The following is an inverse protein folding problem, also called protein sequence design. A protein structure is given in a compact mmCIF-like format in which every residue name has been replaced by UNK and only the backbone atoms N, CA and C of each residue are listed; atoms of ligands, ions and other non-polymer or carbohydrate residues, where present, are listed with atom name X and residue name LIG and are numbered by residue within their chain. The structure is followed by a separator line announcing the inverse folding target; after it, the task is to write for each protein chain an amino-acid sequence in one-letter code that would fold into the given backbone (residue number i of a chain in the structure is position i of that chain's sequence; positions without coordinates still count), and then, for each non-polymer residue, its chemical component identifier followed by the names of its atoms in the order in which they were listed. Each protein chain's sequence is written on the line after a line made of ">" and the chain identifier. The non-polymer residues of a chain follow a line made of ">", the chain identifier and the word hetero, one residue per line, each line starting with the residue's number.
data_IF_106196598848
#
_entry.id   IF_106196598848
#
_cell.length_a   1.000
_cell.length_b   1.000
_cell.length_c   1.000
_cell.angle_alpha   90.00
_cell.angle_beta   90.00
_cell.angle_gamma   90.00
#
_symmetry.space_group_name_H-M   'P 1'
#
loop_
_entity.id
_entity.type
_entity.pdbx_description
1 polymer ?
#
# COMPACT_ATOMS: atom_id res chain seq x y z
N UNK A 1 -10.45 2.56 -19.16
CA UNK A 1 -8.92 2.64 -20.00
C UNK A 1 -8.15 1.41 -20.20
N UNK A 2 -7.99 0.46 -21.48
CA UNK A 2 -7.11 -0.75 -21.46
C UNK A 2 -5.93 -0.28 -21.14
N UNK A 3 -5.19 -1.30 -20.45
CA UNK A 3 -3.67 -1.06 -19.86
C UNK A 3 -2.57 -0.48 -21.39
N UNK A 4 -1.88 0.66 -21.00
CA UNK A 4 -1.46 1.46 -21.96
C UNK A 4 0.24 1.25 -21.79
N UNK A 5 1.00 0.56 -22.43
CA UNK A 5 2.67 0.25 -22.30
C UNK A 5 3.20 1.42 -23.10
N UNK A 6 4.24 1.73 -22.26
CA UNK A 6 5.23 2.77 -22.64
C UNK A 6 5.79 2.05 -23.75
N UNK A 7 6.55 3.06 -24.96
CA UNK A 7 7.35 2.79 -26.28
C UNK A 7 8.82 1.59 -25.62
N UNK A 8 9.42 2.43 -24.65
CA UNK A 8 10.34 1.20 -23.47
C UNK A 8 9.76 -0.44 -23.80
N UNK A 9 8.55 -0.28 -22.56
CA UNK A 9 8.23 -2.09 -22.70
C UNK A 9 7.45 -2.37 -23.93
N UNK A 10 6.97 -1.52 -25.27
CA UNK A 10 7.06 -2.14 -26.61
C UNK A 10 8.06 -2.69 -26.85
N UNK A 11 9.05 -1.84 -26.64
CA UNK A 11 10.11 -2.48 -27.71
C UNK A 11 11.01 -3.93 -26.71
N UNK A 12 11.06 -3.47 -25.74
CA UNK A 12 11.40 -5.05 -25.15
C UNK A 12 10.59 -6.12 -25.18
N UNK A 13 9.23 -5.99 -25.48
CA UNK A 13 8.48 -7.01 -25.71
C UNK A 13 8.47 -7.60 -26.81
N UNK A 14 8.47 -6.43 -28.06
CA UNK A 14 8.91 -7.00 -29.53
C UNK A 14 10.34 -8.26 -29.55
N UNK A 15 11.74 -7.24 -28.84
CA UNK A 15 12.74 -7.89 -28.90
C UNK A 15 12.42 -9.57 -28.27
N UNK A 16 11.50 -9.76 -27.84
CA UNK A 16 11.32 -10.93 -26.47
C UNK A 16 10.32 -11.96 -27.65
N UNK A 17 9.31 -10.82 -28.35
CA UNK A 17 8.28 -11.77 -29.17
C UNK A 17 7.50 -12.22 -28.09
N UNK A 18 6.84 -11.48 -27.06
CA UNK A 18 6.24 -11.22 -25.87
C UNK A 18 4.70 -10.40 -26.14
N UNK A 19 4.72 -9.66 -27.17
CA UNK A 19 3.61 -8.34 -27.18
C UNK A 19 2.44 -8.86 -27.48
N UNK A 20 2.40 -10.06 -28.25
CA UNK A 20 0.99 -11.20 -28.25
C UNK A 20 0.11 -11.37 -26.57
N UNK A 21 1.73 -12.01 -26.30
CA UNK A 21 1.35 -12.20 -24.74
C UNK A 21 0.59 -10.63 -23.81
N UNK A 22 1.75 -10.04 -23.93
CA UNK A 22 1.16 -8.86 -23.24
C UNK A 22 -0.36 -8.65 -23.26
N UNK A 23 -0.66 -7.87 -24.68
CA UNK A 23 -1.69 -7.93 -25.13
C UNK A 23 -2.94 -8.67 -24.52
N UNK A 24 -2.61 -9.92 -24.70
CA UNK A 24 -4.04 -11.12 -24.08
C UNK A 24 -3.76 -10.76 -22.47
N UNK A 25 -2.85 -10.59 -22.01
CA UNK A 25 -2.83 -10.71 -20.37
C UNK A 25 -3.12 -9.24 -19.85
N UNK A 26 -3.38 -8.22 -20.37
CA UNK A 26 -3.61 -7.57 -20.17
C UNK A 26 -5.36 -7.27 -20.56
N UNK A 27 -5.71 -8.00 -21.86
CA UNK A 27 -7.19 -7.79 -21.78
C UNK A 27 -7.95 -9.01 -20.97
N UNK A 28 -7.45 -10.18 -20.05
CA UNK A 28 -8.35 -11.07 -19.71
C UNK A 28 -7.66 -10.99 -18.33
N UNK A 29 -6.59 -9.75 -17.73
CA UNK A 29 -6.17 -10.25 -16.00
C UNK A 29 -6.28 -8.86 -15.60
N UNK A 30 -6.85 -7.24 -16.41
CA UNK A 30 -6.76 -6.24 -16.43
C UNK A 30 -8.01 -6.05 -16.31
N UNK A 31 -8.44 -5.19 -14.69
CA UNK A 31 -10.11 -4.72 -14.89
C UNK A 31 -9.78 -3.77 -13.77
N UNK A 32 -10.97 -2.46 -13.50
CA UNK A 32 -10.77 -1.50 -13.39
C UNK A 32 -12.00 -1.43 -11.98
N UNK A 33 -12.71 -2.51 -11.71
CA UNK A 33 -13.31 -2.82 -10.62
C UNK A 33 -12.98 -3.71 -9.64
N UNK A 34 -13.17 -3.65 -8.36
CA UNK A 34 -12.41 -4.66 -7.46
C UNK A 34 -13.96 -5.89 -7.92
N UNK A 35 -13.53 -7.05 -8.11
CA UNK A 35 -14.72 -8.38 -8.17
C UNK A 35 -14.56 -9.03 -6.41
N UNK A 36 -15.17 -10.10 -6.22
CA UNK A 36 -15.74 -10.24 -4.83
C UNK A 36 -14.11 -11.10 -4.41
N UNK A 37 -13.24 -11.68 -5.35
CA UNK A 37 -12.10 -12.06 -5.09
C UNK A 37 -11.12 -11.46 -4.87
N UNK A 38 -10.97 -10.20 -5.45
CA UNK A 38 -10.09 -8.93 -4.96
C UNK A 38 -10.38 -8.33 -3.72
N UNK A 39 -11.93 -8.06 -3.38
CA UNK A 39 -11.94 -8.18 -2.00
C UNK A 39 -11.50 -9.20 -1.04
N UNK A 40 -11.74 -10.37 -1.17
CA UNK A 40 -11.21 -11.20 -0.44
C UNK A 40 -9.90 -11.66 -0.12
N UNK A 41 -9.13 -10.98 -1.12
CA UNK A 41 -7.74 -11.40 -1.35
C UNK A 41 -7.02 -10.21 -0.43
N UNK A 42 -7.19 -8.93 -1.33
CA UNK A 42 -6.94 -7.65 -0.03
C UNK A 42 -7.12 -7.96 1.74
N UNK A 43 -8.19 -8.12 2.37
CA UNK A 43 -8.84 -8.17 3.27
C UNK A 43 -8.37 -9.33 4.37
N UNK A 44 -7.80 -10.15 3.74
CA UNK A 44 -6.56 -11.21 4.35
C UNK A 44 -5.22 -10.76 4.85
N UNK A 45 -4.64 -9.89 3.96
CA UNK A 45 -3.18 -8.89 4.26
C UNK A 45 -3.53 -8.45 5.14
N UNK A 46 -1.97 -8.46 5.71
CA UNK A 46 -1.72 -7.50 7.00
C UNK A 46 -0.84 -6.89 6.56
N UNK A 47 -0.22 -6.48 5.04
CA UNK A 47 0.84 -5.96 4.76
C UNK A 47 0.84 -5.41 3.12
N UNK A 48 1.03 -4.61 2.68
CA UNK A 48 1.69 -4.07 1.03
C UNK A 48 2.43 -3.38 1.11
N UNK A 49 3.11 -2.94 -0.01
CA UNK A 49 3.97 -2.78 -0.73
C UNK A 49 3.43 -0.81 -1.37
N UNK A 50 3.83 0.29 -0.61
CA UNK A 50 3.36 1.23 -1.70
C UNK A 50 4.20 1.86 -2.45
N UNK A 51 4.21 2.13 -3.91
CA UNK A 51 5.20 2.98 -4.40
C UNK A 51 4.22 4.15 -5.17
N UNK A 52 5.37 5.03 -4.99
CA UNK A 52 4.82 7.15 -5.17
C UNK A 52 5.74 7.66 -5.59
N UNK A 53 5.96 8.51 -6.51
CA UNK A 53 6.63 9.69 -6.95
C UNK A 53 6.33 10.92 -6.70
N UNK A 54 7.78 11.68 -6.73
CA UNK A 54 7.49 12.92 -6.07
C UNK A 54 7.77 13.63 -7.75
N UNK A 55 7.08 15.22 -7.35
CA UNK A 55 7.32 16.34 -8.79
C UNK A 55 8.52 16.16 -9.35
N UNK A 56 9.42 15.44 -8.95
CA UNK A 56 10.47 15.33 -9.74
C UNK A 56 11.09 14.18 -10.45
N UNK A 57 10.05 13.40 -10.01
CA UNK A 57 9.96 12.13 -11.35
C UNK A 57 10.72 10.86 -9.92
N UNK A 58 11.18 11.14 -8.68
CA UNK A 58 11.76 10.27 -7.87
C UNK A 58 10.89 9.53 -7.44
N UNK A 59 11.06 7.89 -7.44
CA UNK A 59 9.90 7.37 -6.96
C UNK A 59 10.63 6.57 -5.01
N UNK A 60 9.47 5.96 -4.14
CA UNK A 60 9.45 6.20 -3.48
C UNK A 60 8.75 4.55 -2.91
N UNK A 61 9.16 3.96 -2.37
CA UNK A 61 8.67 2.49 -2.01
C UNK A 61 8.79 2.50 -0.63
N UNK A 62 7.67 2.14 -0.06
CA UNK A 62 7.31 2.07 1.38
C UNK A 62 6.60 0.86 2.17
N UNK A 63 7.44 0.32 3.04
CA UNK A 63 5.96 -1.21 3.38
C UNK A 63 4.59 -0.21 4.03
N UNK A 64 3.50 -1.00 4.34
CA UNK A 64 2.22 -0.52 4.69
C UNK A 64 1.95 -1.70 5.78
N UNK A 65 1.61 -1.87 6.90
CA UNK A 65 1.55 -3.12 7.45
C UNK A 65 0.33 -2.31 8.67
N UNK A 66 -0.71 -3.93 8.31
CA UNK A 66 -2.17 -3.62 10.04
C UNK A 66 -2.29 -4.88 10.06
N UNK A 67 -3.09 -5.21 10.96
CA UNK A 67 -3.81 -6.85 10.66
C UNK A 67 -4.64 -6.49 9.72
N UNK A 68 -4.91 -8.22 10.21
CA UNK A 68 -6.58 -8.80 8.53
C UNK A 68 -7.18 -7.70 8.25
N UNK A 69 -6.99 -7.28 7.13
CA UNK A 69 -8.37 -6.37 6.75
C UNK A 69 -8.45 -4.73 7.29
N UNK A 70 -7.32 -4.27 7.55
CA UNK A 70 -6.50 -3.19 7.39
C UNK A 70 -6.83 -2.31 6.03
N UNK A 71 -6.97 -2.31 5.04
CA UNK A 71 -7.33 -2.27 3.76
C UNK A 71 -8.53 -2.43 3.26
N UNK A 72 -9.50 -1.78 3.55
CA UNK A 72 -10.74 -1.93 2.64
C UNK A 72 -11.28 -1.44 1.65
N UNK A 73 -11.58 -2.34 1.04
CA UNK A 73 -12.50 -2.05 -0.14
C UNK A 73 -13.67 -1.31 -0.11
N UNK A 74 -13.92 -0.14 -0.24
CA UNK A 74 -14.87 0.61 0.23
C UNK A 74 -16.07 0.66 -0.41
N UNK A 75 -16.08 0.92 -1.98
CA UNK A 75 -16.83 0.82 -3.18
C UNK A 75 -16.69 -0.13 -4.39
N UNK A 76 -17.11 -0.48 -5.48
CA UNK A 76 -16.85 -0.53 -6.76
C UNK A 76 -15.45 -0.34 -7.53
N UNK A 77 -14.73 0.56 -6.96
CA UNK A 77 -13.88 1.39 -7.91
C UNK A 77 -12.45 1.82 -6.47
N UNK A 78 -13.02 2.08 -5.16
CA UNK A 78 -11.89 2.79 -4.20
C UNK A 78 -11.88 1.89 -3.33
N UNK A 79 -10.21 1.65 -2.62
CA UNK A 79 -9.76 0.86 -1.27
C UNK A 79 -9.13 2.04 -0.62
N UNK A 80 -9.28 1.91 0.79
CA UNK A 80 -8.67 2.70 1.73
C UNK A 80 -8.22 2.07 2.73
N UNK A 81 -7.03 2.49 3.44
CA UNK A 81 -5.86 2.37 4.69
C UNK A 81 -5.59 3.14 5.19
N UNK A 82 -5.29 2.92 6.95
CA UNK A 82 -5.19 4.00 7.64
C UNK A 82 -3.60 4.45 6.87
N UNK A 83 -3.19 5.79 7.41
CA UNK A 83 -1.74 6.45 7.75
C UNK A 83 -1.50 6.90 9.78
N UNK A 84 -0.53 5.39 9.59
CA UNK A 84 -0.17 5.30 11.25
C UNK A 84 1.07 6.64 11.27
N UNK A 85 0.60 6.96 12.77
CA UNK A 85 2.56 7.33 12.72
C UNK A 85 3.65 6.61 12.47
N UNK A 86 4.53 7.14 12.13
CA UNK A 86 6.11 6.54 11.45
C UNK A 86 7.05 7.25 12.26
N UNK A 87 8.39 7.40 11.24
CA UNK A 87 9.68 8.10 10.72
C UNK A 87 9.43 9.88 10.65
N UNK A 88 8.52 10.01 10.48
CA UNK A 88 8.11 11.83 10.30
C UNK A 88 8.44 11.94 8.95
N UNK A 89 9.33 11.41 7.87
CA UNK A 89 9.51 11.98 6.92
C UNK A 89 8.14 12.12 5.38
N UNK A 90 7.00 11.37 5.92
CA UNK A 90 6.21 11.67 5.14
C UNK A 90 6.70 11.45 3.61
N UNK A 91 6.68 10.68 3.25
CA UNK A 91 7.49 10.43 1.99
C UNK A 91 6.73 10.02 0.78
N UNK A 92 6.02 9.07 1.64
CA UNK A 92 4.64 8.75 0.41
C UNK A 92 3.59 9.57 0.54
N UNK A 93 3.11 10.01 1.80
CA UNK A 93 2.22 10.95 1.98
C UNK A 93 2.52 12.11 1.65
N UNK A 94 3.45 12.70 1.31
CA UNK A 94 3.49 14.06 0.98
C UNK A 94 4.03 14.01 -0.90
N UNK A 95 4.26 13.22 -1.55
CA UNK A 95 4.91 12.48 -2.93
C UNK A 95 2.56 12.60 -3.63
N UNK A 96 1.92 11.68 -2.22
CA UNK A 96 0.48 11.75 -2.51
C UNK A 96 -0.14 13.24 -2.83
N UNK A 97 0.20 14.29 -2.08
CA UNK A 97 -0.40 15.71 -1.78
C UNK A 97 -0.07 16.68 -2.61
N UNK A 98 0.95 16.04 -3.55
CA UNK A 98 1.39 16.64 -5.22
C UNK A 98 1.16 15.75 -6.40
N UNK A 99 1.59 14.98 -6.41
CA UNK A 99 1.05 14.18 -7.70
C UNK A 99 0.22 12.93 -8.00
N UNK A 100 -0.03 12.47 -6.43
CA UNK A 100 -1.47 11.50 -6.56
C UNK A 100 -1.18 10.32 -7.16
N UNK A 101 -0.55 10.05 -7.54
CA UNK A 101 -0.30 8.36 -8.72
C UNK A 101 0.36 7.96 -7.64
N UNK A 102 -0.43 6.53 -7.70
CA UNK A 102 -0.20 5.26 -6.75
C UNK A 102 0.24 4.00 -7.19
N UNK A 103 1.18 3.35 -7.08
CA UNK A 103 0.63 1.81 -7.79
C UNK A 103 1.01 0.89 -5.80
N UNK A 104 0.31 -0.06 -6.02
CA UNK A 104 -0.08 -0.74 -4.50
C UNK A 104 0.38 -2.40 -4.91
N UNK A 105 1.17 -2.83 -4.41
CA UNK A 105 1.53 -4.54 -4.71
C UNK A 105 1.17 -5.63 -2.71
N UNK A 106 0.35 -6.14 -3.24
CA UNK A 106 -0.42 -6.83 -2.50
C UNK A 106 0.32 -8.39 -2.84
N UNK A 107 0.69 -8.71 -1.68
CA UNK A 107 1.25 -10.39 -1.90
C UNK A 107 1.07 -11.45 -0.93
N UNK A 108 0.48 -12.26 -0.72
CA UNK A 108 0.78 -13.36 0.06
C UNK A 108 1.52 -14.46 -0.53
N UNK A 109 2.54 -14.02 0.66
CA UNK A 109 3.49 -15.42 0.72
C UNK A 109 3.93 -16.22 1.04
N UNK A 110 2.32 -17.03 1.61
CA UNK A 110 2.02 -18.30 1.95
C UNK A 110 1.36 -18.80 1.07
N UNK A 111 0.30 -18.52 0.05
CA UNK A 111 0.18 -19.01 -0.51
C UNK A 111 0.70 -18.40 -2.01
N UNK A 112 1.63 -17.47 -2.22
CA UNK A 112 2.04 -17.35 -3.04
C UNK A 112 1.06 -16.83 -4.39
N UNK A 113 0.44 -15.44 -3.93
CA UNK A 113 -0.51 -14.66 -4.69
C UNK A 113 0.17 -13.81 -4.67
N UNK A 114 0.06 -12.66 -5.71
CA UNK A 114 0.13 -11.10 -5.68
C UNK A 114 -0.95 -10.72 -6.49
N UNK A 115 -1.11 -9.58 -6.22
CA UNK A 115 -2.53 -8.08 -6.97
C UNK A 115 -1.58 -7.03 -7.03
N UNK A 116 -1.60 -6.69 -8.14
CA UNK A 116 -1.03 -4.72 -8.45
C UNK A 116 -2.74 -4.18 -8.64
N UNK A 117 -2.49 -3.04 -7.68
CA UNK A 117 -3.40 -1.77 -8.10
C UNK A 117 -2.44 -0.49 -8.09
N UNK A 118 -3.38 -0.15 -9.34
CA UNK A 118 -2.44 1.25 -10.01
C UNK A 118 -3.62 2.18 -9.64
N UNK A 119 -3.62 3.83 -8.82
CA UNK A 119 -4.58 4.27 -9.09
C UNK A 119 -3.92 6.16 -8.37
N UNK A 120 -5.55 6.48 -8.36
CA UNK A 120 -5.13 8.10 -7.81
C UNK A 120 -5.23 7.96 -6.48
N UNK A 121 -4.77 8.66 -5.55
CA UNK A 121 -4.88 8.70 -4.33
C UNK A 121 -5.09 9.96 -3.67
N UNK A 122 -6.13 9.67 -2.66
CA UNK A 122 -6.04 11.45 -2.14
C UNK A 122 -6.18 11.11 -0.17
N UNK A 123 -5.68 12.19 0.41
CA UNK A 123 -5.48 12.05 1.60
C UNK A 123 -6.91 12.87 2.66
N UNK A 124 -7.25 11.99 2.93
CA UNK A 124 -8.77 12.36 3.98
C UNK A 124 -8.34 12.20 5.91
N UNK A 125 -8.72 13.78 6.21
CA UNK A 125 -8.39 13.79 7.56
C UNK A 125 -9.72 13.36 8.50
N UNK A 126 -10.97 13.67 7.53
CA UNK A 126 -12.05 13.74 8.47
C UNK A 126 -12.72 12.69 7.97
N UNK A 127 -12.10 11.55 7.47
CA UNK A 127 -12.87 10.00 6.78
C UNK A 127 -13.48 9.55 8.32
N UNK A 128 -14.76 8.87 7.62
CA UNK A 128 -15.55 8.32 8.45
C UNK A 128 -15.01 7.14 8.95
N UNK A 129 -14.04 6.23 8.26
CA UNK A 129 -13.21 5.26 8.80
C UNK A 129 -12.35 5.18 9.74
N UNK A 130 -12.16 6.57 10.08
CA UNK A 130 -10.94 6.99 11.05
C UNK A 130 -11.68 5.98 12.41
N UNK A 131 -12.55 6.10 12.65
CA UNK A 131 -13.47 6.04 13.91
C UNK A 131 -13.04 3.93 14.04
N UNK A 132 -12.74 3.19 12.85
CA UNK A 132 -12.36 2.14 13.05
C UNK A 132 -10.60 1.68 12.84
N UNK A 133 -9.91 2.47 12.74
CA UNK A 133 -8.70 2.59 12.95
C UNK A 133 -7.99 3.23 14.23
N UNK A 134 -7.80 2.84 15.62
CA UNK A 134 -6.88 3.34 16.72
C UNK A 134 -5.97 4.17 16.15
N UNK A 135 -5.45 5.75 16.40
CA UNK A 135 -4.05 5.76 16.21
C UNK A 135 -4.10 6.80 15.02
N UNK A 136 -4.76 5.98 13.71
CA UNK A 136 -4.53 6.65 12.57
C UNK A 136 -4.58 8.44 12.90
N UNK A 137 -4.09 8.36 12.05
CA UNK A 137 -3.74 10.42 11.46
C UNK A 137 -4.97 10.77 10.75
N UNK A 138 -4.67 9.79 9.38
CA UNK A 138 -5.97 9.92 8.38
C UNK A 138 -6.20 9.03 7.47
N UNK A 139 -6.98 8.97 6.59
CA UNK A 139 -6.81 7.80 5.85
C UNK A 139 -6.97 8.00 4.75
N UNK A 140 -6.14 7.32 3.84
CA UNK A 140 -5.74 7.31 2.57
C UNK A 140 -6.78 6.80 1.48
N UNK A 141 -7.48 7.40 0.47
CA UNK A 141 -8.44 6.57 -0.18
C UNK A 141 -7.45 6.27 -1.74
N UNK A 142 -7.72 5.32 -2.38
CA UNK A 142 -7.33 5.03 -3.85
C UNK A 142 -8.26 4.96 -4.64
N UNK A 143 -8.52 5.70 -5.67
CA UNK A 143 -9.70 5.12 -7.02
C UNK A 143 -8.62 4.54 -7.74
N UNK A 144 -8.85 2.91 -8.36
CA UNK A 144 -8.49 2.23 -8.33
C UNK A 144 -8.97 2.54 -10.46
N UNK A 145 -7.50 2.84 -11.15
CA UNK A 145 -7.36 2.72 -12.17
C UNK A 145 -7.35 1.36 -13.03
N UNK A 146 -6.60 0.70 -12.16
CA UNK A 146 -5.91 -0.89 -12.60
C UNK A 146 -5.50 -1.63 -11.62
N UNK A 147 -6.47 -2.94 -12.22
CA UNK A 147 -6.45 -3.89 -11.08
C UNK A 147 -6.10 -4.94 -12.10
N UNK A 148 -4.97 -5.81 -11.71
CA UNK A 148 -4.52 -6.96 -11.91
C UNK A 148 -3.46 -8.03 -11.16
N UNK A 149 -3.93 -9.02 -11.04
CA UNK A 149 -3.20 -9.93 -10.62
C UNK A 149 -2.37 -10.70 -11.30
N UNK A 150 -1.19 -11.30 -10.86
CA UNK A 150 0.21 -11.47 -11.97
C UNK A 150 0.39 -12.90 -10.91
N UNK A 151 1.20 -13.92 -12.21
CA UNK A 151 1.33 -15.05 -12.00
C UNK A 151 2.34 -15.19 -10.45
N UNK A 152 2.29 -16.35 -9.79
CA UNK A 152 2.67 -16.56 -8.63
C UNK A 152 4.30 -17.08 -8.41
N UNK A 153 5.08 -17.08 -9.79
CA UNK A 153 6.25 -17.45 -10.03
C UNK A 153 6.76 -16.38 -9.53
N UNK A 154 7.87 -17.24 -8.51
CA UNK A 154 9.24 -16.75 -7.89
C UNK A 154 8.68 -16.05 -7.19
N UNK A 155 7.48 -15.91 -6.20
CA UNK A 155 6.94 -15.22 -4.78
C UNK A 155 7.51 -16.21 -3.97
N UNK A 156 8.83 -16.01 -3.17
CA UNK A 156 9.26 -16.92 -2.68
C UNK A 156 8.25 -17.27 -1.10
N UNK A 157 7.81 -18.44 -0.62
CA UNK A 157 7.54 -19.01 0.03
C UNK A 157 7.43 -18.42 1.29
N UNK A 158 7.26 -18.03 2.35
CA UNK A 158 7.25 -17.44 3.89
C UNK A 158 6.47 -18.21 4.87
N UNK A 159 6.26 -18.18 6.05
CA UNK A 159 5.23 -18.31 6.71
C UNK A 159 5.49 -17.43 8.01
N UNK A 160 4.13 -16.85 8.31
CA UNK A 160 3.93 -15.77 9.04
C UNK A 160 4.70 -16.74 10.80
N UNK A 161 5.64 -15.97 10.92
CA UNK A 161 6.15 -16.25 12.74
C UNK A 161 5.35 -15.23 13.63
N UNK A 162 5.15 -14.41 13.68
CA UNK A 162 4.51 -13.26 14.71
C UNK A 162 3.86 -11.87 13.96
N UNK A 163 2.79 -11.28 14.42
CA UNK A 163 2.82 -10.49 14.17
C UNK A 163 3.19 -9.11 14.63
N UNK A 164 2.94 -7.98 14.03
CA UNK A 164 3.93 -6.98 14.39
C UNK A 164 2.91 -6.09 16.09
N UNK A 165 3.72 -5.95 16.86
CA UNK A 165 3.10 -5.15 18.19
C UNK A 165 2.98 -3.88 17.77
N UNK A 166 3.58 -3.73 16.86
CA UNK A 166 3.25 -1.89 16.82
C UNK A 166 2.24 -1.31 16.06
N UNK A 167 0.87 -2.68 15.89
CA UNK A 167 -0.14 -2.49 15.07
C UNK A 167 -1.22 -1.51 15.92
N UNK A 168 -1.82 -0.74 15.94
CA UNK A 168 -2.63 -0.06 16.88
C UNK A 168 -3.88 -0.81 16.88
N UNK A 169 -4.23 -1.14 17.85
CA UNK A 169 -5.32 -1.82 18.56
C UNK A 169 -6.46 -1.28 19.07
N UNK A 170 -7.56 -1.62 19.34
CA UNK A 170 -8.85 -1.19 20.25
C UNK A 170 -8.14 -1.34 21.94
N UNK A 171 -8.25 -0.75 22.86
CA UNK A 171 -7.74 -0.98 24.40
C UNK A 171 -6.39 -1.53 24.55
N UNK A 172 -5.41 -1.59 23.86
CA UNK A 172 -4.38 -1.71 24.03
C UNK A 172 -3.55 -0.91 23.76
N UNK A 173 -2.36 -0.51 24.67
CA UNK A 173 -1.47 0.30 24.23
C UNK A 173 -0.41 -0.02 23.13
N UNK A 174 -0.24 1.27 21.99
CA UNK A 174 0.94 0.84 21.34
C UNK A 174 1.69 1.02 22.16
N UNK A 175 3.15 0.34 21.75
CA UNK A 175 4.41 0.50 22.29
C UNK A 175 5.13 1.53 21.65
N UNK A 176 6.03 1.60 22.80
CA UNK A 176 7.10 2.89 21.44
C UNK A 176 7.98 2.28 21.09
N UNK A 177 8.26 2.48 19.40
CA UNK A 177 9.46 1.77 18.96
C UNK A 177 10.49 2.22 19.65
N UNK A 178 11.57 1.18 19.87
CA UNK A 178 12.59 1.33 20.52
C UNK A 178 13.87 2.70 19.83
N UNK A 179 13.79 2.98 18.47
CA UNK A 179 14.81 3.69 18.06
C UNK A 179 14.15 5.07 18.39
N UNK A 180 12.72 5.54 18.85
CA UNK A 180 12.05 6.63 19.35
C UNK A 180 12.78 7.30 20.83
N UNK A 181 13.42 5.98 21.45
CA UNK A 181 13.98 6.65 22.83
C UNK A 181 15.65 6.61 22.63
N UNK A 182 16.25 6.41 21.75
CA UNK A 182 17.69 6.49 21.18
C UNK A 182 17.78 7.96 21.36
N UNK A 183 19.57 8.64 21.88
CA UNK A 183 20.26 9.63 22.07
C UNK A 183 19.55 10.72 21.07
N UNK A 184 20.12 9.81 19.61
CA UNK A 184 20.15 11.03 18.59
C UNK A 184 18.07 11.20 18.15
N UNK A 185 17.44 11.28 18.47
CA UNK A 185 15.70 11.05 17.64
C UNK A 185 15.01 11.98 19.09
N UNK A 186 15.59 11.89 20.00
CA UNK A 186 14.69 11.94 21.71
C UNK A 186 13.98 13.84 21.63
N UNK A 187 14.99 14.42 21.12
CA UNK A 187 15.12 16.12 21.17
C UNK A 187 14.60 16.33 19.75
N UNK A 188 14.52 15.39 18.92
CA UNK A 188 13.10 15.25 17.62
C UNK A 188 12.22 15.46 17.36
N UNK A 189 11.73 14.59 18.21
CA UNK A 189 10.46 14.43 18.45
C UNK A 189 8.85 15.03 18.67
N UNK A 190 8.17 15.02 18.13
CA UNK A 190 7.06 15.88 18.56
C UNK A 190 6.88 15.62 19.63
N UNK A 191 6.02 17.35 20.20
CA UNK A 191 5.82 17.25 21.09
C UNK A 191 5.23 16.56 22.14
N UNK A 192 3.77 15.91 21.99
CA UNK A 192 3.07 15.15 22.16
C UNK A 192 3.71 13.61 21.59
N UNK A 193 4.90 13.24 21.50
CA UNK A 193 5.35 11.99 20.93
C UNK A 193 5.13 11.05 22.10
N UNK A 194 4.47 9.43 22.37
CA UNK A 194 4.53 9.07 24.03
C UNK A 194 5.71 8.53 24.15
N UNK A 195 6.71 9.04 22.77
CA UNK A 195 8.21 8.57 23.75
C UNK A 195 9.26 9.64 24.87
N UNK A 196 8.40 11.11 24.37
CA UNK A 196 8.85 11.89 25.41
C UNK A 196 8.55 11.97 26.61
N UNK A 197 7.36 11.00 27.33
CA UNK A 197 6.62 10.71 28.30
C UNK A 197 6.89 10.11 28.97
N UNK A 198 7.84 8.79 28.77
CA UNK A 198 8.55 7.89 29.26
C UNK A 198 10.23 7.87 29.51
#
# INVERSE_FOLDING_TARGET
>A
MPLQYSAGSRTLQDRFDARRLADRLAEVKVHERFTSEDREFIARLDMFFLATVDNAGQPTCSYKGGDPGFVRVVDGQTLAFPNYDGNGMFLSMGNLSETRGVGLLFIDFERQRRMRVDGIARLDFEDPLLADYPEAQFMVRVEARRIYPNCPRYIHKYQLVERSPFVPRPNEPTPVPGWKQSEWARDALPANDPARLQ
#
